data_IF_933777683774
#
_entry.id   IF_933777683774
#
_cell.length_a   1.000
_cell.length_b   1.000
_cell.length_c   1.000
_cell.angle_alpha   90.00
_cell.angle_beta   90.00
_cell.angle_gamma   90.00
#
_symmetry.space_group_name_H-M   'P 1'
#
loop_
_entity.id
_entity.type
_entity.pdbx_description
1 polymer ?
#
# COMPACT_ATOMS: atom_id res chain seq x y z
N UNK A 1 -38.19 27.80 13.35
CA UNK A 1 -36.83 28.68 11.56
C UNK A 1 -35.40 27.59 12.43
N UNK A 2 -35.62 26.36 11.95
CA UNK A 2 -34.17 25.27 12.62
C UNK A 2 -33.33 25.73 10.94
N UNK A 3 -32.26 25.75 11.89
CA UNK A 3 -30.42 26.18 11.14
C UNK A 3 -30.25 24.52 10.85
N UNK A 4 -30.37 24.45 9.43
CA UNK A 4 -29.44 23.06 9.58
C UNK A 4 -28.38 22.78 9.56
N UNK A 5 -27.49 22.17 9.91
CA UNK A 5 -26.40 21.50 10.58
C UNK A 5 -25.10 21.92 9.04
N UNK A 6 -23.97 22.51 9.55
CA UNK A 6 -23.09 22.20 8.25
C UNK A 6 -22.80 21.04 7.54
N UNK A 7 -22.83 20.72 6.79
CA UNK A 7 -21.98 20.04 5.53
C UNK A 7 -20.39 19.63 5.48
N UNK A 8 -20.06 18.81 5.82
CA UNK A 8 -18.24 18.61 5.68
C UNK A 8 -18.01 19.00 4.34
N UNK A 9 -17.02 19.87 4.44
CA UNK A 9 -16.55 20.68 2.98
C UNK A 9 -15.33 19.05 2.45
N UNK A 10 -14.91 18.23 3.10
CA UNK A 10 -14.06 17.23 3.14
C UNK A 10 -15.00 16.68 1.63
N UNK A 11 -15.85 16.25 1.79
CA UNK A 11 -16.63 15.71 0.68
C UNK A 11 -16.89 16.42 -0.42
N UNK A 12 -16.92 17.35 -0.32
CA UNK A 12 -18.22 18.34 -1.74
C UNK A 12 -16.93 18.66 -2.05
N UNK A 13 -15.68 18.56 -1.91
CA UNK A 13 -14.35 18.99 -2.98
C UNK A 13 -13.80 17.74 -3.80
N UNK A 14 -14.16 16.70 -2.86
CA UNK A 14 -13.06 15.48 -3.21
C UNK A 14 -14.26 14.99 -4.95
N UNK A 15 -15.48 15.24 -4.68
CA UNK A 15 -16.54 15.07 -5.60
C UNK A 15 -16.59 15.80 -6.54
N UNK A 16 -16.16 17.49 -6.58
CA UNK A 16 -15.90 17.99 -7.64
C UNK A 16 -14.71 17.84 -8.74
N UNK A 17 -13.81 17.24 -7.84
CA UNK A 17 -13.01 16.60 -8.85
C UNK A 17 -13.36 15.42 -9.66
N UNK A 18 -13.89 14.39 -8.99
CA UNK A 18 -14.40 13.56 -9.87
C UNK A 18 -15.35 13.96 -11.19
N UNK A 19 -16.13 14.65 -11.10
CA UNK A 19 -16.83 14.75 -12.32
C UNK A 19 -16.71 15.69 -12.99
N UNK A 20 -15.57 16.70 -12.84
CA UNK A 20 -15.35 17.17 -14.32
C UNK A 20 -14.31 16.21 -14.91
N UNK A 21 -15.06 15.80 -15.80
CA UNK A 21 -14.08 14.94 -16.96
C UNK A 21 -13.44 15.93 -17.91
N UNK A 22 -12.00 16.31 -17.29
CA UNK A 22 -10.95 17.22 -18.04
C UNK A 22 -10.14 16.38 -19.10
N UNK A 23 -10.41 16.74 -19.98
CA UNK A 23 -9.70 16.08 -21.40
C UNK A 23 -8.04 16.25 -20.94
N UNK A 24 -7.43 15.75 -20.72
CA UNK A 24 -6.25 16.04 -20.47
C UNK A 24 -5.16 16.23 -21.45
N UNK A 25 -4.90 17.13 -22.40
CA UNK A 25 -4.24 17.39 -23.50
C UNK A 25 -3.00 16.63 -23.05
N UNK A 26 -2.31 15.54 -23.75
CA UNK A 26 -1.44 14.88 -23.10
C UNK A 26 0.19 15.78 -24.06
N UNK A 27 0.41 16.80 -23.30
CA UNK A 27 1.88 17.27 -23.48
C UNK A 27 3.19 16.73 -22.84
N UNK A 28 3.67 15.77 -24.39
CA UNK A 28 4.68 15.11 -23.48
C UNK A 28 6.07 15.89 -23.27
N UNK A 29 6.06 15.63 -21.99
CA UNK A 29 7.20 16.75 -21.30
C UNK A 29 7.59 15.91 -20.38
N UNK A 30 8.79 15.03 -21.22
CA UNK A 30 9.74 12.99 -20.50
C UNK A 30 10.01 13.78 -19.25
N UNK A 31 9.41 12.92 -18.57
CA UNK A 31 9.68 12.93 -16.82
C UNK A 31 11.09 12.30 -17.12
N UNK A 32 12.43 12.78 -16.61
CA UNK A 32 12.97 12.02 -16.35
C UNK A 32 13.12 10.65 -15.68
N UNK A 33 13.65 9.79 -16.52
CA UNK A 33 14.15 8.16 -15.50
C UNK A 33 15.35 8.34 -15.22
N UNK A 34 15.36 8.49 -13.85
CA UNK A 34 16.40 8.43 -13.04
C UNK A 34 16.01 7.63 -11.97
N UNK A 35 15.69 6.23 -11.53
CA UNK A 35 15.86 4.86 -10.98
C UNK A 35 17.13 5.26 -10.37
N UNK A 36 17.91 5.07 -9.08
CA UNK A 36 19.38 5.18 -8.74
C UNK A 36 19.38 3.19 -8.12
N UNK A 37 18.42 2.78 -8.23
CA UNK A 37 18.92 0.98 -7.52
C UNK A 37 19.96 0.90 -8.57
N UNK A 38 21.20 0.64 -7.75
CA UNK A 38 22.41 0.17 -8.03
C UNK A 38 22.22 -1.46 -8.51
N UNK A 39 22.86 -1.74 -9.65
CA UNK A 39 22.60 -3.11 -10.35
C UNK A 39 22.80 -3.81 -9.52
N UNK A 40 21.72 -4.87 -8.56
CA UNK A 40 21.99 -6.36 -8.08
C UNK A 40 21.62 -7.26 -9.66
N UNK A 41 22.54 -7.99 -10.07
CA UNK A 41 22.74 -8.76 -10.88
C UNK A 41 21.15 -10.41 -10.38
N UNK A 42 20.19 -10.07 -10.71
CA UNK A 42 19.58 -11.09 -10.65
C UNK A 42 19.71 -12.09 -11.17
N UNK A 43 20.60 -13.53 -10.84
CA UNK A 43 20.76 -14.62 -11.72
C UNK A 43 19.87 -15.67 -11.43
N UNK A 44 18.92 -15.76 -12.60
CA UNK A 44 18.55 -16.92 -13.49
C UNK A 44 16.90 -16.90 -12.77
N UNK A 45 16.26 -16.92 -13.25
CA UNK A 45 14.50 -17.23 -13.33
C UNK A 45 14.86 -17.91 -14.78
N UNK A 46 14.67 -19.29 -14.65
CA UNK A 46 14.12 -20.01 -15.89
C UNK A 46 12.37 -21.00 -15.41
N UNK A 47 11.42 -20.87 -16.39
CA UNK A 47 10.73 -22.22 -16.07
C UNK A 47 9.53 -21.61 -15.46
N UNK A 48 8.49 -21.53 -16.65
CA UNK A 48 6.71 -21.72 -15.89
C UNK A 48 6.58 -23.58 -15.89
N UNK A 49 6.32 -23.06 -14.35
CA UNK A 49 6.35 -24.40 -13.82
C UNK A 49 5.90 -24.18 -11.85
N UNK A 50 4.93 -25.11 -11.50
CA UNK A 50 4.40 -24.90 -10.40
C UNK A 50 6.58 -24.90 -9.41
N UNK A 51 6.98 -24.37 -9.58
CA UNK A 51 8.15 -23.72 -8.91
C UNK A 51 7.87 -23.64 -7.30
N UNK A 52 8.38 -24.39 -6.27
CA UNK A 52 8.30 -23.74 -4.82
C UNK A 52 9.07 -22.39 -4.34
N UNK A 53 7.74 -21.50 -4.42
CA UNK A 53 8.36 -20.58 -4.02
C UNK A 53 8.63 -20.29 -2.40
N UNK A 54 10.43 -20.34 -2.46
CA UNK A 54 10.97 -20.98 -1.24
C UNK A 54 11.07 -19.87 -0.34
N UNK A 55 11.07 -19.19 0.60
CA UNK A 55 11.13 -18.18 1.51
C UNK A 55 10.25 -18.12 2.66
N UNK A 56 10.64 -17.19 3.41
CA UNK A 56 9.62 -16.93 4.43
C UNK A 56 8.58 -16.05 4.16
N UNK A 57 8.77 -14.99 3.63
CA UNK A 57 7.38 -14.23 2.78
C UNK A 57 6.89 -15.41 1.78
N UNK A 58 7.35 -16.09 0.98
CA UNK A 58 6.47 -17.05 0.51
C UNK A 58 5.70 -17.88 0.90
N UNK A 59 6.42 -18.60 2.08
CA UNK A 59 5.36 -19.22 3.32
C UNK A 59 4.52 -18.49 3.58
N UNK A 60 4.65 -17.37 4.47
CA UNK A 60 3.57 -16.37 4.69
C UNK A 60 2.44 -15.79 3.84
N UNK A 61 2.66 -15.71 2.63
CA UNK A 61 1.96 -15.43 1.68
C UNK A 61 0.90 -16.52 0.96
N UNK A 62 1.73 -17.78 1.04
CA UNK A 62 0.76 -18.64 0.49
C UNK A 62 -0.05 -18.88 1.95
N UNK A 63 -0.06 -18.81 3.24
CA UNK A 63 -1.28 -18.38 4.36
C UNK A 63 -2.36 -17.84 3.98
N UNK A 64 -2.00 -16.50 3.28
CA UNK A 64 -2.78 -15.53 3.06
C UNK A 64 -3.60 -16.01 1.65
N UNK A 65 -2.76 -16.78 0.69
CA UNK A 65 -3.66 -17.16 -0.78
C UNK A 65 -4.65 -18.27 -0.03
N UNK A 66 -3.96 -19.39 0.76
CA UNK A 66 -4.86 -19.93 1.52
C UNK A 66 -6.04 -20.06 2.25
N UNK A 67 -5.82 -18.46 2.91
CA UNK A 67 -7.13 -18.02 3.36
C UNK A 67 -7.92 -17.50 2.22
N UNK A 68 -7.70 -17.03 1.72
CA UNK A 68 -8.60 -15.89 0.43
C UNK A 68 -8.83 -17.28 -0.34
N UNK A 69 -8.47 -18.54 -0.87
CA UNK A 69 -9.16 -19.71 -1.72
C UNK A 69 -10.89 -20.10 -0.78
N UNK A 70 -10.41 -20.23 0.67
CA UNK A 70 -11.49 -20.84 1.65
C UNK A 70 -12.10 -19.84 1.65
N UNK A 71 -12.26 -19.03 2.10
CA UNK A 71 -13.24 -17.37 2.45
C UNK A 71 -13.63 -17.04 1.65
N UNK A 72 -13.09 -16.15 0.68
CA UNK A 72 -13.41 -15.26 -0.61
C UNK A 72 -12.78 -15.89 -1.86
N UNK A 73 -13.24 -16.78 -2.67
CA UNK A 73 -12.73 -17.74 -3.90
C UNK A 73 -13.15 -16.34 -4.97
N UNK A 74 -13.79 -15.55 -4.78
CA UNK A 74 -14.04 -14.80 -6.15
C UNK A 74 -12.64 -13.52 -5.83
N UNK A 75 -12.67 -13.26 -4.88
CA UNK A 75 -11.39 -12.24 -4.14
C UNK A 75 -9.92 -12.64 -4.56
N UNK A 76 -9.79 -14.25 -4.48
CA UNK A 76 -8.96 -14.95 -4.74
C UNK A 76 -8.35 -14.81 -5.70
N UNK A 77 -9.32 -15.11 -6.85
CA UNK A 77 -9.46 -15.27 -8.50
C UNK A 77 -8.81 -13.76 -8.62
N UNK A 78 -8.59 -12.54 -8.20
CA UNK A 78 -8.03 -11.25 -8.48
C UNK A 78 -6.91 -11.23 -8.15
N UNK A 79 -5.87 -11.93 -7.81
CA UNK A 79 -4.52 -12.07 -7.61
C UNK A 79 -3.67 -12.33 -8.87
N UNK A 80 -3.36 -11.35 -9.46
CA UNK A 80 -1.97 -11.46 -10.16
C UNK A 80 -1.33 -12.35 -10.26
N UNK A 81 -1.22 -13.07 -11.58
CA UNK A 81 0.37 -13.71 -11.52
C UNK A 81 1.41 -13.12 -11.22
N UNK A 82 2.74 -13.69 -10.96
CA UNK A 82 4.30 -13.16 -10.53
C UNK A 82 4.45 -11.82 -11.58
N UNK A 83 5.13 -10.65 -11.02
CA UNK A 83 5.50 -9.74 -12.06
C UNK A 83 6.51 -9.81 -13.17
N UNK A 84 6.89 -9.89 -14.50
CA UNK A 84 7.86 -9.86 -15.73
C UNK A 84 8.91 -9.46 -15.27
N UNK A 85 10.03 -10.34 -15.95
CA UNK A 85 11.84 -9.88 -15.20
C UNK A 85 12.10 -8.37 -15.88
N UNK A 86 11.12 -7.99 -16.03
CA UNK A 86 11.90 -6.39 -16.86
C UNK A 86 10.85 -5.36 -15.75
N UNK A 87 9.73 -6.23 -15.21
CA UNK A 87 9.15 -5.40 -13.72
C UNK A 87 9.80 -5.61 -12.34
N UNK A 88 10.39 -6.48 -12.25
CA UNK A 88 10.85 -6.79 -11.13
C UNK A 88 12.84 -5.97 -11.39
N UNK A 89 13.20 -6.33 -12.54
CA UNK A 89 14.63 -5.32 -12.39
C UNK A 89 14.26 -3.68 -12.29
N UNK A 90 13.23 -3.47 -11.68
CA UNK A 90 12.72 -1.40 -11.91
C UNK A 90 11.95 -1.58 -10.14
N UNK A 91 12.33 -2.63 -9.56
CA UNK A 91 11.65 -2.51 -8.24
C UNK A 91 12.64 -2.21 -7.22
N UNK A 92 12.52 -1.73 -5.94
CA UNK A 92 13.47 -1.41 -4.62
C UNK A 92 13.17 -3.35 -4.28
N UNK A 93 14.42 -4.08 -4.21
CA UNK A 93 14.78 -4.95 -3.84
C UNK A 93 14.04 -5.28 -2.67
N UNK A 94 14.21 -4.95 -1.99
CA UNK A 94 13.03 -5.18 -0.74
C UNK A 94 11.47 -5.70 -1.07
N UNK A 95 10.97 -5.07 -2.18
CA UNK A 95 9.47 -5.33 -3.03
C UNK A 95 9.86 -6.88 -3.65
N UNK A 96 10.77 -6.95 -4.52
CA UNK A 96 10.60 -8.12 -5.53
C UNK A 96 10.23 -9.07 -5.06
N UNK A 97 10.74 -9.88 -3.59
CA UNK A 97 9.83 -10.91 -2.96
C UNK A 97 8.56 -10.99 -3.09
N UNK A 98 7.94 -9.64 -3.00
CA UNK A 98 6.00 -9.82 -2.94
C UNK A 98 5.77 -10.05 -4.43
N UNK A 99 6.27 -9.30 -5.58
CA UNK A 99 6.17 -9.13 -6.52
C UNK A 99 6.45 -10.64 -7.28
N UNK A 100 7.70 -11.32 -7.30
CA UNK A 100 7.73 -12.66 -7.29
C UNK A 100 6.72 -13.36 -7.29
N UNK A 101 5.88 -13.18 -6.27
CA UNK A 101 4.53 -14.30 -5.63
C UNK A 101 3.28 -13.51 -6.58
N UNK A 102 2.89 -12.05 -6.73
CA UNK A 102 1.97 -11.66 -7.30
C UNK A 102 2.10 -10.20 -7.50
N UNK A 103 1.50 -9.71 -8.90
CA UNK A 103 1.56 -8.12 -9.37
C UNK A 103 0.42 -7.53 -8.86
N UNK A 104 0.27 -7.71 -8.40
CA UNK A 104 -1.04 -7.41 -7.40
C UNK A 104 -2.51 -7.98 -7.32
N UNK A 105 -3.68 -7.40 -7.02
CA UNK A 105 -4.83 -7.61 -7.00
C UNK A 105 -5.65 -7.13 -7.84
N UNK A 106 -6.90 -7.64 -8.01
CA UNK A 106 -8.02 -6.33 -8.54
C UNK A 106 -8.38 -5.47 -7.60
N UNK A 107 -9.45 -4.64 -7.86
CA UNK A 107 -9.65 -3.69 -7.41
C UNK A 107 -11.27 -3.53 -6.38
N UNK A 108 -10.76 -4.80 -5.44
CA UNK A 108 -11.86 -5.63 -4.87
C UNK A 108 -11.25 -5.39 -3.41
N UNK A 109 -10.62 -4.58 -2.91
CA UNK A 109 -10.56 -4.68 -1.25
C UNK A 109 -9.83 -6.45 -1.16
N UNK A 110 -9.45 -6.92 -2.25
CA UNK A 110 -8.79 -8.33 -2.46
C UNK A 110 -7.60 -8.56 -1.78
N UNK A 111 -6.83 -7.99 -0.96
CA UNK A 111 -6.05 -7.97 0.08
C UNK A 111 -6.55 -6.72 1.26
N UNK A 112 -7.24 -7.68 2.47
CA UNK A 112 -8.47 -7.55 3.75
C UNK A 112 -8.83 -5.63 3.50
N UNK A 113 -9.71 -5.47 2.05
CA UNK A 113 -9.86 -4.34 2.18
C UNK A 113 -9.00 -3.70 1.90
N UNK A 114 -7.55 -3.60 1.56
CA UNK A 114 -7.03 -3.06 0.79
C UNK A 114 -6.85 -3.93 -0.99
N UNK A 115 -5.92 -3.24 -1.91
CA UNK A 115 -5.78 -3.51 -2.76
C UNK A 115 -4.11 -3.68 -2.87
N UNK A 116 -3.59 -4.84 -3.28
CA UNK A 116 -1.82 -5.39 -3.48
C UNK A 116 -2.06 -4.24 -4.90
N UNK A 117 -1.30 -3.29 -4.92
CA UNK A 117 -0.91 -3.00 -6.07
C UNK A 117 0.44 -3.40 -6.93
N UNK A 118 -0.12 -3.53 -8.27
CA UNK A 118 1.00 -4.05 -9.59
C UNK A 118 1.95 -2.94 -9.43
N UNK A 119 3.00 -3.65 -10.05
CA UNK A 119 4.15 -2.51 -10.56
C UNK A 119 3.71 -1.52 -11.27
N UNK A 120 2.53 -1.23 -12.27
CA UNK A 120 2.26 -0.36 -12.59
C UNK A 120 1.48 0.34 -11.96
N UNK A 121 0.64 0.03 -11.24
CA UNK A 121 -0.03 0.88 -9.94
C UNK A 121 0.75 1.64 -8.57
N UNK A 122 1.87 0.94 -8.82
CA UNK A 122 2.84 1.08 -7.38
C UNK A 122 3.79 2.83 -8.27
N UNK A 123 3.87 2.39 -9.57
CA UNK A 123 4.35 3.63 -10.12
C UNK A 123 3.78 5.00 -10.66
N UNK A 124 2.16 4.29 -10.73
CA UNK A 124 1.33 5.28 -10.70
C UNK A 124 1.04 6.20 -9.81
N UNK A 125 0.70 5.60 -8.33
CA UNK A 125 0.60 5.65 -7.37
C UNK A 125 1.62 7.00 -6.63
N UNK A 126 2.79 6.53 -6.89
CA UNK A 126 3.69 7.35 -6.71
C UNK A 126 3.66 8.80 -7.34
N UNK A 127 3.99 8.21 -8.51
CA UNK A 127 3.42 9.67 -9.64
C UNK A 127 2.56 10.44 -9.48
N UNK A 128 1.37 10.33 -9.00
CA UNK A 128 0.19 11.12 -8.74
C UNK A 128 0.62 11.64 -7.17
N UNK A 129 1.28 10.75 -5.97
CA UNK A 129 1.34 11.41 -4.82
C UNK A 129 2.56 12.90 -5.11
N UNK A 130 3.05 12.60 -5.79
CA UNK A 130 4.05 13.07 -6.08
C UNK A 130 4.19 14.74 -6.79
N UNK A 131 2.96 14.27 -7.81
CA UNK A 131 2.14 15.63 -8.95
C UNK A 131 1.56 16.47 -7.43
N UNK A 132 0.77 15.91 -6.37
CA UNK A 132 -0.21 16.54 -5.25
C UNK A 132 0.46 17.13 -4.44
N UNK A 133 2.23 16.88 -3.94
CA UNK A 133 3.21 17.49 -3.27
C UNK A 133 3.78 18.16 -4.40
N UNK A 134 3.33 18.52 -5.76
CA UNK A 134 4.57 19.11 -6.74
C UNK A 134 3.07 20.75 -6.98
N UNK A 135 2.13 20.27 -6.83
CA UNK A 135 0.96 21.34 -7.06
C UNK A 135 0.38 21.89 -5.84
N UNK A 136 0.87 21.51 -4.57
CA UNK A 136 0.29 22.25 -3.34
C UNK A 136 0.86 23.84 -3.12
N UNK A 137 0.32 24.95 -2.68
CA UNK A 137 0.23 25.97 -2.74
C UNK A 137 1.14 25.96 -1.73
N UNK A 138 1.76 24.86 -0.58
CA UNK A 138 2.26 24.45 0.38
C UNK A 138 3.53 23.43 0.05
N UNK A 139 4.39 23.55 -0.88
CA UNK A 139 4.99 22.56 -0.94
C UNK A 139 6.24 21.72 -0.29
N UNK A 140 6.40 22.44 0.87
CA UNK A 140 7.03 22.06 2.55
C UNK A 140 6.06 21.21 3.36
N UNK A 141 4.82 21.04 3.16
CA UNK A 141 4.04 19.85 3.35
C UNK A 141 3.04 20.36 4.50
N UNK A 142 2.95 21.95 5.10
CA UNK A 142 1.68 21.94 5.62
C UNK A 142 -0.07 21.55 4.99
N UNK A 143 0.02 20.76 4.97
CA UNK A 143 -1.57 20.20 4.76
C UNK A 143 -2.33 20.55 5.60
N UNK A 144 -3.70 21.30 5.49
CA UNK A 144 -4.40 21.46 6.53
C UNK A 144 -4.48 21.58 8.25
N UNK A 145 -4.04 20.12 8.27
CA UNK A 145 -3.69 19.15 9.28
C UNK A 145 -2.79 18.95 9.59
N UNK A 146 -1.68 18.95 10.90
CA UNK A 146 -0.17 18.49 11.38
C UNK A 146 -0.67 17.40 11.31
N UNK A 147 0.28 16.31 10.68
CA UNK A 147 0.52 14.78 10.88
C UNK A 147 1.71 14.62 11.67
N UNK A 148 1.03 13.79 12.90
CA UNK A 148 1.87 13.80 14.23
C UNK A 148 2.78 12.17 13.68
N UNK A 149 3.98 11.93 14.27
CA UNK A 149 4.74 10.79 13.90
C UNK A 149 4.73 10.24 15.49
N UNK A 150 4.66 8.80 15.26
CA UNK A 150 4.21 7.93 16.69
C UNK A 150 5.35 7.62 16.72
N UNK A 151 6.93 7.77 15.94
CA UNK A 151 8.24 7.33 15.79
C UNK A 151 9.20 8.28 15.24
N UNK A 152 8.85 10.11 16.09
CA UNK A 152 9.16 10.46 14.86
C UNK A 152 11.13 10.42 14.40
N UNK A 153 11.70 9.61 15.13
CA UNK A 153 13.18 9.47 15.00
C UNK A 153 13.04 8.44 13.66
N UNK A 154 12.33 7.74 13.68
CA UNK A 154 12.32 6.48 12.55
C UNK A 154 11.02 6.53 10.99
N UNK A 155 10.20 7.50 11.21
CA UNK A 155 9.36 7.96 10.37
C UNK A 155 8.91 9.20 9.89
N UNK A 156 9.37 10.03 8.92
CA UNK A 156 9.07 11.48 8.89
C UNK A 156 7.48 11.63 9.01
N UNK A 157 7.03 12.92 9.33
CA UNK A 157 5.73 13.60 9.81
C UNK A 157 5.11 13.91 8.64
N UNK A 158 5.65 14.19 7.41
CA UNK A 158 5.43 14.67 6.10
C UNK A 158 3.75 14.10 5.45
N UNK A 159 3.13 14.99 5.09
CA UNK A 159 1.96 14.38 4.25
C UNK A 159 2.68 12.94 3.20
N UNK A 160 3.75 13.93 2.30
CA UNK A 160 4.32 12.11 1.57
C UNK A 160 6.08 12.28 1.62
N UNK A 161 6.64 11.90 1.35
CA UNK A 161 8.29 11.90 1.29
C UNK A 161 8.06 10.95 -0.13
N UNK A 162 9.21 11.28 -1.36
CA UNK A 162 9.69 10.53 -2.18
C UNK A 162 10.02 9.91 -2.21
N UNK A 163 10.90 9.13 -1.04
CA UNK A 163 11.52 7.54 -0.40
C UNK A 163 10.67 6.83 -0.47
N UNK A 164 9.13 6.84 -0.09
CA UNK A 164 7.88 6.12 0.25
C UNK A 164 7.46 5.85 -1.48
N UNK A 165 7.10 4.29 -1.22
CA UNK A 165 7.00 3.35 -2.32
C UNK A 165 6.12 2.33 -1.86
N UNK A 166 4.45 3.10 -2.19
CA UNK A 166 3.34 2.29 -2.08
C UNK A 166 3.46 0.88 -2.85
N UNK A 167 2.73 -0.31 -2.01
CA UNK A 167 2.62 -1.77 -2.29
C UNK A 167 1.09 -1.64 -2.06
N UNK A 168 0.01 -0.74 -1.41
CA UNK A 168 -0.77 -1.33 -1.22
C UNK A 168 -1.62 -0.36 -0.86
N UNK A 169 -3.16 -0.01 -1.22
CA UNK A 169 -4.25 1.06 -1.05
C UNK A 169 -5.46 0.74 -0.70
N UNK A 170 -6.21 1.49 0.09
CA UNK A 170 -7.69 0.70 0.30
C UNK A 170 -8.73 1.65 -0.45
N UNK A 171 -8.73 2.13 -1.39
CA UNK A 171 -9.63 2.73 -2.43
C UNK A 171 -9.64 3.98 -2.05
N UNK A 172 -9.20 4.97 -1.03
CA UNK A 172 -9.81 5.71 -0.41
C UNK A 172 -8.43 6.88 -0.61
N UNK A 173 -7.44 6.03 -0.92
CA UNK A 173 -5.73 6.26 -1.05
C UNK A 173 -5.00 6.25 0.33
N UNK A 174 -5.60 5.92 1.27
CA UNK A 174 -4.89 5.29 2.78
C UNK A 174 -4.02 3.88 2.27
N UNK A 175 -2.74 3.37 2.26
CA UNK A 175 -2.60 2.20 2.48
C UNK A 175 -1.20 1.46 3.41
N UNK A 176 -0.07 0.95 3.29
CA UNK A 176 1.07 0.56 3.13
C UNK A 176 2.32 1.06 2.09
N UNK A 177 3.60 1.33 2.43
CA UNK A 177 4.51 1.98 1.53
C UNK A 177 5.85 1.15 2.23
N UNK A 178 6.68 0.99 1.20
CA UNK A 178 7.74 0.71 1.78
C UNK A 178 8.80 1.91 1.66
N UNK A 179 9.59 2.14 3.14
CA UNK A 179 10.24 3.35 2.98
C UNK A 179 11.64 3.14 2.67
N UNK A 180 12.28 4.13 2.12
CA UNK A 180 13.75 4.15 1.69
C UNK A 180 14.28 4.76 2.03
N UNK A 181 13.44 6.02 2.78
CA UNK A 181 14.36 7.17 3.01
C UNK A 181 14.02 7.68 4.66
N UNK A 182 13.70 6.55 5.76
CA UNK A 182 13.36 6.72 6.96
C UNK A 182 14.51 8.31 7.32
N UNK A 183 13.38 8.68 8.92
CA UNK A 183 14.39 9.27 9.99
C UNK A 183 15.76 8.44 10.26
N UNK A 184 16.69 9.15 11.19
CA UNK A 184 17.98 8.57 11.55
C UNK A 184 18.06 7.04 12.28
N UNK A 185 17.08 7.33 13.47
CA UNK A 185 16.13 6.19 14.00
C UNK A 185 15.62 4.66 12.88
N UNK A 186 15.52 4.93 12.08
CA UNK A 186 14.35 4.18 11.51
C UNK A 186 14.97 3.18 10.34
N UNK A 187 14.76 2.12 9.80
CA UNK A 187 15.01 1.19 8.81
C UNK A 187 14.76 1.59 7.47
N UNK A 188 15.82 1.07 6.79
CA UNK A 188 15.70 1.37 5.52
C UNK A 188 15.23 0.23 4.97
N UNK A 189 13.87 0.21 4.04
CA UNK A 189 13.27 -0.67 3.85
C UNK A 189 11.53 -1.30 4.98
N UNK A 190 11.77 -0.60 6.20
CA UNK A 190 10.64 -0.36 6.92
C UNK A 190 9.25 0.29 6.00
N UNK A 191 8.07 -0.78 6.57
CA UNK A 191 6.65 -0.72 6.45
C UNK A 191 5.96 0.30 7.38
N UNK A 192 5.76 1.19 6.83
CA UNK A 192 4.81 2.69 7.15
C UNK A 192 3.16 2.70 6.54
N UNK A 193 2.22 3.31 7.05
CA UNK A 193 1.19 3.70 6.91
C UNK A 193 1.37 4.92 5.72
N UNK A 194 0.75 5.00 5.09
CA UNK A 194 0.16 6.90 4.37
C UNK A 194 -1.16 6.57 3.85
N UNK A 195 -1.36 7.99 3.47
CA UNK A 195 -2.29 8.75 3.15
C UNK A 195 -2.94 9.80 3.12
N UNK A 196 -3.99 10.09 2.61
CA UNK A 196 -4.83 11.34 2.97
C UNK A 196 -5.50 11.75 4.15
N UNK A 197 -6.01 10.08 4.70
CA UNK A 197 -7.18 10.49 6.17
C UNK A 197 -5.95 9.66 7.24
N UNK A 198 -4.62 9.83 6.89
CA UNK A 198 -3.72 9.42 7.76
C UNK A 198 -2.86 10.45 9.18
N UNK A 199 -3.92 10.72 10.02
CA UNK A 199 -3.56 11.91 11.25
C UNK A 199 -2.41 11.76 11.47
N UNK A 200 -1.51 10.76 11.91
CA UNK A 200 -0.54 10.43 12.17
C UNK A 200 0.43 9.00 11.20
N UNK A 201 1.88 9.01 11.62
CA UNK A 201 2.96 8.21 10.92
C UNK A 201 3.46 7.00 11.93
N UNK A 202 3.45 5.73 11.55
CA UNK A 202 4.03 4.62 12.30
C UNK A 202 4.57 3.97 11.50
N UNK A 203 5.74 3.20 12.54
CA UNK A 203 6.57 2.43 11.58
C UNK A 203 5.44 1.04 11.79
N UNK A 204 5.05 0.49 10.61
CA UNK A 204 4.03 -0.65 11.37
C UNK A 204 5.22 -1.98 11.07
N UNK A 205 6.07 -2.17 10.54
CA UNK A 205 6.89 -3.48 10.58
C UNK A 205 8.21 -3.23 9.95
N UNK A 206 9.04 -3.74 10.38
CA UNK A 206 10.53 -3.40 10.35
C UNK A 206 11.29 -4.03 8.52
N UNK A 207 10.15 -4.60 8.16
CA UNK A 207 10.36 -5.12 6.97
C UNK A 207 9.83 -5.64 6.12
N UNK A 208 9.82 -6.02 5.16
CA UNK A 208 8.42 -6.80 4.48
C UNK A 208 7.89 -7.87 4.95
N UNK A 209 8.87 -8.70 5.66
CA UNK A 209 9.12 -10.42 6.05
C UNK A 209 7.89 -9.85 7.29
N UNK A 210 8.59 -9.23 8.38
CA UNK A 210 7.52 -8.76 9.69
C UNK A 210 6.31 -8.28 9.23
N UNK A 211 6.32 -7.46 8.24
CA UNK A 211 4.64 -7.23 8.06
C UNK A 211 3.82 -8.42 7.64
N UNK A 212 4.04 -9.05 6.43
CA UNK A 212 3.69 -10.71 6.23
C UNK A 212 3.29 -11.48 7.63
N UNK A 213 4.29 -11.22 8.87
CA UNK A 213 4.38 -12.31 9.70
C UNK A 213 3.12 -11.49 10.73
N UNK A 214 2.79 -10.38 11.14
CA UNK A 214 1.82 -9.63 11.24
C UNK A 214 0.64 -9.93 10.88
N UNK A 215 0.30 -10.16 9.56
CA UNK A 215 -0.86 -10.17 9.49
C UNK A 215 -0.92 -12.01 9.58
N UNK A 216 -0.18 -13.32 9.18
CA UNK A 216 -0.11 -14.24 9.48
C UNK A 216 -0.16 -14.46 11.42
N UNK A 217 0.13 -13.63 12.00
CA UNK A 217 -0.45 -13.49 13.21
C UNK A 217 -1.61 -13.43 13.68
N UNK A 218 -2.56 -12.74 13.16
CA UNK A 218 -3.84 -12.05 13.19
C UNK A 218 -5.02 -13.20 12.31
N UNK A 219 -4.07 -13.86 11.56
CA UNK A 219 -5.07 -15.06 10.78
C UNK A 219 -5.19 -16.24 11.94
N UNK A 220 -4.01 -16.81 12.04
CA UNK A 220 -3.62 -17.43 12.67
C UNK A 220 -4.13 -17.40 14.59
N UNK A 221 -4.12 -16.40 15.29
CA UNK A 221 -5.09 -16.03 16.54
C UNK A 221 -6.75 -16.12 15.72
N UNK A 222 -7.14 -16.45 14.72
CA UNK A 222 -8.60 -16.15 14.37
C UNK A 222 -9.42 -14.99 14.58
N UNK A 223 -8.32 -13.49 14.51
CA UNK A 223 -8.78 -12.45 14.22
C UNK A 223 -9.54 -12.06 13.53
N UNK A 224 -9.71 -12.69 12.07
CA UNK A 224 -10.48 -11.95 10.85
C UNK A 224 -11.35 -12.27 10.95
N UNK A 225 -12.70 -11.25 10.50
CA UNK A 225 -13.97 -11.65 10.57
C UNK A 225 -14.27 -11.38 9.05
N UNK A 226 -14.96 -12.46 8.61
CA UNK A 226 -15.00 -12.30 7.26
C UNK A 226 -16.74 -12.21 6.72
N UNK A 227 -16.96 -11.17 5.90
CA UNK A 227 -18.74 -11.13 5.20
C UNK A 227 -18.55 -11.55 3.59
N UNK A 228 -18.63 -12.90 3.50
CA UNK A 228 -18.85 -13.58 2.45
C UNK A 228 -19.71 -12.83 1.34
N UNK A 229 -21.28 -12.33 1.72
CA UNK A 229 -21.40 -11.76 0.55
C UNK A 229 -20.99 -10.60 0.48
N UNK A 230 -20.32 -9.59 0.96
CA UNK A 230 -19.81 -8.32 0.68
C UNK A 230 -18.49 -8.43 0.38
N UNK A 231 -17.79 -9.35 0.96
CA UNK A 231 -16.50 -9.48 0.07
C UNK A 231 -15.29 -9.24 0.79
N UNK A 232 -15.32 -8.63 1.90
CA UNK A 232 -14.92 -7.72 2.70
C UNK A 232 -14.06 -8.82 4.32
N UNK A 233 -12.82 -8.10 4.46
CA UNK A 233 -12.63 -8.76 5.67
C UNK A 233 -11.98 -7.75 6.61
N UNK A 234 -11.76 -8.00 7.94
CA UNK A 234 -11.72 -6.96 8.99
C UNK A 234 -10.78 -7.72 10.06
N UNK A 235 -9.90 -7.25 10.75
CA UNK A 235 -10.16 -8.13 11.95
C UNK A 235 -10.54 -7.75 13.45
N UNK A 236 -10.52 -8.16 14.77
CA UNK A 236 -11.15 -7.80 15.79
C UNK A 236 -9.53 -7.78 16.67
N UNK A 237 -8.97 -6.61 17.01
CA UNK A 237 -7.98 -6.05 17.91
C UNK A 237 -8.74 -5.43 19.12
N UNK A 238 -8.23 -5.77 20.36
CA UNK A 238 -8.50 -5.67 21.96
C UNK A 238 -10.08 -5.64 22.17
N UNK A 239 -10.96 -6.32 21.40
CA UNK A 239 -12.27 -6.71 21.51
C UNK A 239 -12.90 -5.50 20.36
N UNK A 240 -12.11 -4.99 19.64
CA UNK A 240 -13.10 -4.10 18.47
C UNK A 240 -12.32 -4.67 16.94
N UNK A 241 -13.57 -4.26 15.83
CA UNK A 241 -13.71 -4.62 14.81
C UNK A 241 -12.98 -3.27 14.21
N UNK A 242 -12.05 -3.95 12.91
CA UNK A 242 -11.41 -2.70 12.48
C UNK A 242 -10.92 -3.24 11.02
N UNK A 243 -10.76 -2.16 10.53
CA UNK A 243 -9.91 -2.59 8.92
C UNK A 243 -8.13 -2.76 9.24
N UNK A 244 -7.31 -3.58 8.26
CA UNK A 244 -6.31 -4.02 8.55
C UNK A 244 -5.11 -3.02 8.77
N UNK A 245 -5.19 -1.64 8.07
CA UNK A 245 -4.97 -0.42 8.87
C UNK A 245 -4.69 -0.01 10.01
N UNK A 246 -5.39 -0.12 10.63
CA UNK A 246 -5.58 0.02 12.34
C UNK A 246 -5.09 -1.24 12.82
N UNK A 247 -5.28 -2.21 12.24
CA UNK A 247 -5.26 -4.00 13.12
C UNK A 247 -3.46 -4.17 13.37
N UNK A 248 -2.60 -3.30 12.06
CA UNK A 248 -0.91 -4.11 12.29
C UNK A 248 -0.48 -2.82 12.66
N UNK A 249 -1.17 -1.68 13.19
CA UNK A 249 -0.89 -0.50 13.73
C UNK A 249 -1.24 -0.65 15.56
N UNK A 250 -1.45 -1.09 16.14
CA UNK A 250 -2.48 -1.63 17.44
C UNK A 250 -1.06 -2.06 18.15
#
# INVERSE_FOLDING_TARGET
>A
MEQAPARDRKEDQHRHLAREGHHIERTRRRCPRFWPWGHVRIVGAQGVGCGKFTGVIADRFRTILDFYERELPIQRAEYSPAADTAELERLPPQLVPLFELCNGTGSSGGFFGNDLLSVAGLEASRSEWELIIASSDDPDGDYHDVIESRSPDAVSALYWKTGWVPFSVDGGGNGFALDLAPEPGGTIGQIINYGPDEDYRVVVADSLESFFDKIVALLDAGAAVVDRDAGWVNFVVDGRETHLLTALRA
#
